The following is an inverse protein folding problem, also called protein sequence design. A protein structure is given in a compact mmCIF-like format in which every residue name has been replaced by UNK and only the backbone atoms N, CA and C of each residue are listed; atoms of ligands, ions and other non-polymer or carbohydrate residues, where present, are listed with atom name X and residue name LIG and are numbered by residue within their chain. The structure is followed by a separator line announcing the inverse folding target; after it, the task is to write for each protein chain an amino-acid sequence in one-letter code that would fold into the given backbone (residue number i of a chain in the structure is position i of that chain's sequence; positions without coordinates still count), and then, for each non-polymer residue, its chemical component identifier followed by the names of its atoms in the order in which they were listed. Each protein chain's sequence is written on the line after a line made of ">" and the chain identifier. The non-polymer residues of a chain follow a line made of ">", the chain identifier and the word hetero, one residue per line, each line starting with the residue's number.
data_IF_249553123657
#
_entry.id   IF_249553123657
#
_cell.length_a   1.000
_cell.length_b   1.000
_cell.length_c   1.000
_cell.angle_alpha   90.00
_cell.angle_beta   90.00
_cell.angle_gamma   90.00
#
_symmetry.space_group_name_H-M   'P 1'
#
loop_
_entity.id
_entity.type
_entity.pdbx_description
1 polymer ?
#
# COMPACT_ATOMS: atom_id res chain seq x y z
N UNK A 1 19.44 -11.95 6.64
CA UNK A 1 18.37 -11.33 5.54
C UNK A 1 18.68 -9.90 4.30
N UNK A 2 18.36 -10.00 2.96
CA UNK A 2 18.65 -9.16 2.54
C UNK A 2 17.77 -7.38 2.68
N UNK A 3 18.44 -6.62 2.54
CA UNK A 3 17.21 -5.45 2.84
C UNK A 3 16.63 -5.18 1.67
N UNK A 4 15.35 -5.01 2.13
CA UNK A 4 14.15 -4.29 1.61
C UNK A 4 14.55 -2.96 0.36
N UNK A 5 14.29 -3.43 -0.91
CA UNK A 5 14.77 -2.22 -1.94
C UNK A 5 13.40 -0.90 -1.48
N UNK A 6 14.00 -0.05 -1.49
CA UNK A 6 12.80 1.26 -2.09
C UNK A 6 12.82 2.39 -2.25
N UNK A 7 11.92 2.39 -3.64
CA UNK A 7 11.83 3.54 -4.79
C UNK A 7 11.06 4.31 -3.98
N UNK A 8 11.76 5.37 -3.84
CA UNK A 8 11.25 6.99 -3.10
C UNK A 8 10.98 7.72 -4.02
N UNK A 9 9.63 8.65 -4.75
CA UNK A 9 9.74 9.22 -5.83
C UNK A 9 8.84 10.53 -4.59
N UNK A 10 9.61 11.71 -4.78
CA UNK A 10 8.64 13.23 -4.15
C UNK A 10 9.46 14.08 -4.87
N UNK A 11 8.73 15.61 -4.69
CA UNK A 11 9.69 16.47 -5.21
C UNK A 11 10.27 17.41 -4.23
N UNK A 12 9.30 17.48 -2.58
CA UNK A 12 9.93 17.93 -1.55
C UNK A 12 11.86 16.86 -1.31
N UNK A 13 12.15 17.47 -1.79
CA UNK A 13 13.91 17.56 -1.45
C UNK A 13 14.04 17.02 0.21
N UNK A 14 13.29 18.46 0.79
CA UNK A 14 13.81 18.36 2.53
C UNK A 14 13.28 16.87 2.74
N UNK A 15 11.59 17.29 2.92
CA UNK A 15 10.97 16.11 3.69
C UNK A 15 11.48 14.76 3.50
N UNK A 16 11.95 14.43 1.96
CA UNK A 16 12.73 13.14 1.28
C UNK A 16 13.87 12.60 2.08
N UNK A 17 14.78 13.79 2.45
CA UNK A 17 16.06 13.54 2.57
C UNK A 17 15.96 13.06 4.14
N UNK A 18 14.72 13.73 5.03
CA UNK A 18 14.43 13.09 6.59
C UNK A 18 13.68 11.57 6.27
N UNK A 19 13.18 11.55 5.28
CA UNK A 19 12.45 10.11 5.35
C UNK A 19 13.04 9.19 5.03
N UNK A 20 14.12 9.16 3.86
CA UNK A 20 14.74 8.20 3.18
C UNK A 20 16.28 7.87 4.32
N UNK A 21 16.40 8.75 5.05
CA UNK A 21 17.61 8.89 6.17
C UNK A 21 16.68 8.23 7.73
N UNK A 22 15.57 7.90 7.65
CA UNK A 22 14.96 7.24 8.81
C UNK A 22 14.92 5.52 8.30
N UNK A 23 14.00 5.81 7.26
CA UNK A 23 14.15 4.79 6.58
C UNK A 23 15.39 3.50 6.15
N UNK A 24 16.22 4.41 5.97
CA UNK A 24 17.62 3.48 6.12
C UNK A 24 18.17 3.55 7.39
N UNK A 25 18.17 3.86 8.89
CA UNK A 25 18.04 3.68 10.23
C UNK A 25 17.33 2.26 10.35
N UNK A 26 15.79 2.14 9.82
CA UNK A 26 15.15 0.97 9.73
C UNK A 26 15.72 -0.05 9.26
N UNK A 27 16.75 -0.47 8.43
CA UNK A 27 17.45 -1.20 7.96
C UNK A 27 16.92 -1.28 6.33
N UNK A 28 16.20 -0.20 5.40
CA UNK A 28 15.67 -0.09 4.30
C UNK A 28 16.45 0.55 3.33
N UNK A 29 16.82 0.10 1.66
CA UNK A 29 17.74 0.21 1.13
C UNK A 29 16.65 1.40 0.30
N UNK A 30 17.15 2.67 0.55
CA UNK A 30 16.55 3.55 -0.12
C UNK A 30 16.49 4.28 -1.45
N UNK A 31 16.48 4.32 -2.65
CA UNK A 31 17.05 5.44 -3.47
C UNK A 31 15.33 6.03 -3.71
N UNK A 32 16.08 7.46 -4.25
CA UNK A 32 15.19 8.72 -3.91
C UNK A 32 15.30 8.92 -5.77
N UNK A 33 14.09 9.55 -6.06
CA UNK A 33 13.67 9.89 -7.27
C UNK A 33 12.84 11.45 -6.78
N UNK A 34 13.38 12.70 -7.64
CA UNK A 34 13.05 14.07 -7.27
C UNK A 34 12.01 14.12 -7.93
N UNK A 35 11.50 13.23 -8.93
CA UNK A 35 10.62 12.95 -9.59
C UNK A 35 9.76 11.91 -10.19
N UNK A 36 8.95 11.93 -10.99
CA UNK A 36 8.46 10.73 -11.82
C UNK A 36 8.93 10.56 -13.07
N UNK A 37 9.72 10.96 -13.92
CA UNK A 37 10.65 10.66 -14.61
C UNK A 37 11.62 9.87 -14.38
N UNK A 38 12.80 10.67 -13.10
CA UNK A 38 13.26 9.78 -12.54
C UNK A 38 13.64 8.58 -12.06
N UNK A 39 11.98 8.43 -11.32
CA UNK A 39 11.53 7.24 -10.60
C UNK A 39 11.16 6.17 -11.62
N UNK A 40 11.04 6.31 -13.13
CA UNK A 40 10.71 5.58 -13.95
C UNK A 40 11.85 4.65 -14.79
N UNK A 41 13.09 6.09 -14.73
CA UNK A 41 14.25 5.73 -15.31
C UNK A 41 14.82 4.87 -14.28
N UNK A 42 14.70 4.70 -13.04
CA UNK A 42 15.58 4.24 -11.87
C UNK A 42 14.95 2.72 -11.82
N UNK A 43 13.54 2.62 -11.79
CA UNK A 43 13.06 1.70 -11.44
C UNK A 43 13.21 0.43 -12.13
N UNK A 44 13.70 0.22 -13.91
CA UNK A 44 13.53 -1.17 -13.91
C UNK A 44 15.41 -1.61 -13.65
N UNK A 45 16.30 -0.71 -12.74
CA UNK A 45 17.30 -0.72 -12.50
C UNK A 45 17.85 -1.19 -11.31
N UNK A 46 17.28 -0.32 -10.34
CA UNK A 46 17.19 -1.01 -8.90
C UNK A 46 15.97 -2.54 -8.71
N UNK A 47 15.14 -2.66 -9.33
CA UNK A 47 14.23 -3.74 -8.95
C UNK A 47 13.85 -3.52 -7.49
N UNK A 48 12.92 -2.40 -7.01
CA UNK A 48 12.33 -2.18 -6.01
C UNK A 48 11.83 -3.31 -4.80
N UNK A 49 11.13 -3.38 -4.21
CA UNK A 49 10.42 -4.73 -3.34
C UNK A 49 9.35 -3.58 -2.92
N UNK A 50 9.71 -2.35 -2.84
CA UNK A 50 8.74 -1.03 -2.59
C UNK A 50 8.92 -0.21 -3.44
N UNK A 51 7.74 0.76 -3.99
CA UNK A 51 7.63 2.29 -4.76
C UNK A 51 6.64 3.31 -3.67
N UNK A 52 7.02 3.46 -3.07
CA UNK A 52 6.33 4.75 -2.58
C UNK A 52 6.56 6.01 -3.41
N UNK A 53 5.26 6.68 -3.36
CA UNK A 53 4.90 7.70 -4.44
C UNK A 53 3.98 8.62 -4.11
N UNK A 54 4.61 10.02 -4.29
CA UNK A 54 4.34 11.18 -4.08
C UNK A 54 3.34 11.48 -5.37
N UNK A 55 2.15 11.61 -5.11
CA UNK A 55 0.74 12.14 -5.95
C UNK A 55 1.23 13.39 -6.75
N UNK A 56 1.69 14.32 -6.37
CA UNK A 56 1.59 15.91 -6.27
C UNK A 56 2.79 15.96 -6.89
N UNK A 57 3.63 15.44 -8.10
CA UNK A 57 5.00 15.25 -8.26
C UNK A 57 5.14 16.47 -9.87
N UNK A 58 5.68 17.47 -9.98
CA UNK A 58 5.70 17.70 -11.40
C UNK A 58 6.01 17.17 -12.47
N UNK A 59 5.64 17.60 -14.11
CA UNK A 59 5.73 16.45 -15.11
C UNK A 59 4.50 15.16 -14.88
N UNK A 60 4.91 14.12 -14.38
CA UNK A 60 4.67 12.92 -14.29
C UNK A 60 4.40 12.17 -12.72
N UNK A 61 2.63 12.81 -12.79
CA UNK A 61 2.27 12.77 -11.19
C UNK A 61 2.47 11.10 -10.73
N UNK A 62 2.03 11.02 -9.55
CA UNK A 62 2.38 9.42 -9.00
C UNK A 62 1.47 8.28 -9.38
N UNK A 63 0.38 9.24 -10.11
CA UNK A 63 -0.51 8.26 -10.51
C UNK A 63 -0.08 7.50 -12.21
N UNK A 64 0.08 8.16 -12.99
CA UNK A 64 0.98 8.06 -13.91
C UNK A 64 1.95 7.13 -13.75
N UNK A 65 3.01 7.56 -13.05
CA UNK A 65 4.25 6.52 -12.64
C UNK A 65 3.80 5.34 -12.41
N UNK A 66 2.80 5.28 -11.45
CA UNK A 66 2.49 3.89 -11.07
C UNK A 66 1.66 2.88 -11.97
N UNK A 67 1.13 3.75 -12.90
CA UNK A 67 0.17 3.47 -14.21
C UNK A 67 1.31 2.65 -14.77
N UNK A 68 2.63 3.44 -15.20
CA UNK A 68 3.67 2.89 -16.25
C UNK A 68 4.82 1.87 -15.69
N UNK A 69 4.29 2.05 -14.11
CA UNK A 69 5.15 0.62 -13.18
C UNK A 69 4.54 -0.90 -13.15
N UNK A 70 3.41 -0.58 -13.23
CA UNK A 70 2.49 -1.86 -13.33
C UNK A 70 2.12 -2.51 -14.65
N UNK A 71 2.22 -1.44 -15.89
CA UNK A 71 2.81 -2.13 -17.07
C UNK A 71 4.24 -2.81 -17.03
N UNK A 72 5.29 -2.80 -16.43
CA UNK A 72 6.39 -3.43 -16.36
C UNK A 72 6.44 -4.48 -15.62
N UNK A 73 5.91 -4.12 -14.04
CA UNK A 73 5.35 -5.02 -13.04
C UNK A 73 4.40 -4.94 -12.34
N UNK A 74 3.58 -5.95 -12.45
CA UNK A 74 2.37 -6.13 -11.55
C UNK A 74 2.16 -6.42 -10.22
N UNK A 75 3.31 -6.87 -10.02
CA UNK A 75 3.22 -7.01 -8.24
C UNK A 75 4.07 -6.15 -7.89
N UNK A 76 5.07 -5.85 -7.85
CA UNK A 76 5.60 -4.90 -6.78
C UNK A 76 5.11 -4.00 -6.09
N UNK A 77 4.96 -3.63 -4.65
CA UNK A 77 4.23 -2.95 -3.86
C UNK A 77 4.37 -1.64 -4.27
N UNK A 78 3.16 -0.81 -3.99
CA UNK A 78 3.35 0.72 -4.44
C UNK A 78 2.32 1.35 -3.39
N UNK A 79 2.76 1.84 -2.59
CA UNK A 79 2.00 3.13 -1.25
C UNK A 79 1.85 4.30 -2.14
N UNK A 80 0.52 4.78 -2.42
CA UNK A 80 0.86 6.38 -2.54
C UNK A 80 1.01 7.17 -1.21
N UNK A 81 1.74 7.99 -1.30
CA UNK A 81 2.43 9.35 -0.47
C UNK A 81 0.84 10.28 -0.87
N UNK A 82 -0.23 11.37 0.08
CA UNK A 82 -0.05 12.54 -0.90
C UNK A 82 -0.61 13.49 0.68
N UNK A 83 -0.84 14.51 0.21
CA UNK A 83 -1.31 15.89 0.93
C UNK A 83 -2.93 15.57 0.94
N UNK A 84 -3.08 15.28 -0.03
CA UNK A 84 -5.48 15.46 -0.32
C UNK A 84 -5.47 13.82 0.22
N UNK A 85 -6.40 13.87 1.16
CA UNK A 85 -7.65 12.92 1.73
C UNK A 85 -8.93 12.93 0.62
N UNK A 86 -8.66 13.21 -0.70
CA UNK A 86 -10.15 13.03 -1.70
C UNK A 86 -10.05 11.71 -1.90
N UNK A 87 -11.36 11.80 -1.70
CA UNK A 87 -12.50 10.33 -2.17
C UNK A 87 -11.78 9.80 -3.52
N UNK A 88 -11.70 11.20 -4.54
CA UNK A 88 -11.24 10.40 -5.98
C UNK A 88 -9.76 9.70 -6.08
N UNK A 89 -8.79 10.46 -5.47
CA UNK A 89 -7.31 10.15 -6.03
C UNK A 89 -7.23 8.77 -4.94
N UNK A 90 -8.33 8.74 -3.73
CA UNK A 90 -8.17 6.81 -3.46
C UNK A 90 -8.93 6.53 -4.41
N UNK A 91 -9.68 6.09 -4.94
CA UNK A 91 -10.41 5.82 -5.70
C UNK A 91 -9.49 5.59 -7.35
N UNK A 92 -8.76 6.67 -7.83
CA UNK A 92 -7.53 6.33 -9.22
C UNK A 92 -6.20 5.50 -8.14
N UNK A 93 -6.16 5.54 -6.93
CA UNK A 93 -5.22 4.77 -6.90
C UNK A 93 -5.36 2.91 -6.77
N UNK A 94 -6.62 3.01 -5.79
CA UNK A 94 -6.67 1.37 -6.37
C UNK A 94 -7.43 0.87 -7.49
N UNK A 95 -7.74 1.81 -8.45
CA UNK A 95 -8.01 1.14 -10.09
C UNK A 95 -6.59 0.65 -10.74
N UNK A 96 -5.51 1.37 -9.85
CA UNK A 96 -3.88 0.93 -10.25
C UNK A 96 -3.49 0.06 -9.35
N UNK A 97 -4.29 -0.24 -8.55
CA UNK A 97 -3.82 -1.99 -7.24
C UNK A 97 -2.78 -1.22 -6.49
N UNK A 98 -2.75 0.13 -6.34
CA UNK A 98 -1.73 0.28 -5.47
C UNK A 98 -2.10 -0.36 -3.75
N UNK A 99 -1.08 -0.53 -3.00
CA UNK A 99 -1.17 -1.75 -1.95
C UNK A 99 -1.46 -0.97 -0.77
N UNK A 100 -1.08 0.10 -0.73
CA UNK A 100 -1.67 1.35 0.76
C UNK A 100 -1.77 2.64 -0.44
N UNK A 101 -2.38 3.89 1.00
CA UNK A 101 -2.45 5.06 0.61
C UNK A 101 -2.36 6.00 2.05
N UNK A 102 -1.24 7.03 2.36
CA UNK A 102 -1.28 7.40 3.33
C UNK A 102 -1.35 9.07 3.30
N UNK A 103 -2.08 9.54 3.86
CA UNK A 103 -2.09 10.78 4.22
C UNK A 103 -1.07 11.65 4.59
N UNK A 104 -0.91 12.80 4.31
CA UNK A 104 0.43 13.57 4.55
C UNK A 104 -0.41 14.72 5.64
N UNK A 105 0.25 15.21 6.94
CA UNK A 105 1.51 14.83 7.48
C UNK A 105 1.26 13.51 7.70
N UNK A 106 1.76 12.57 7.76
CA UNK A 106 1.96 11.04 8.70
C UNK A 106 3.48 11.12 9.68
N UNK A 107 3.22 9.85 10.92
CA UNK A 107 4.67 9.91 11.17
C UNK A 107 5.38 8.92 10.52
N UNK A 108 6.72 9.15 10.47
CA UNK A 108 7.57 8.01 9.58
C UNK A 108 7.49 6.49 10.40
N UNK A 109 7.18 6.47 11.84
CA UNK A 109 6.69 4.72 11.91
C UNK A 109 5.85 3.94 11.49
N UNK A 110 4.44 5.28 11.24
CA UNK A 110 3.33 4.78 10.82
C UNK A 110 3.75 3.82 9.52
N UNK A 111 4.55 4.30 8.43
CA UNK A 111 5.25 4.29 7.15
C UNK A 111 5.35 2.94 7.44
N UNK A 112 6.90 2.73 8.70
CA UNK A 112 7.63 1.31 8.90
C UNK A 112 6.66 0.67 9.15
N UNK A 113 5.59 0.61 10.12
CA UNK A 113 4.85 -0.39 10.39
C UNK A 113 3.93 -0.97 9.22
N UNK A 114 3.19 -0.18 8.28
CA UNK A 114 2.44 -0.39 7.25
C UNK A 114 3.47 -1.09 6.12
N UNK A 115 4.65 -0.92 5.99
CA UNK A 115 5.71 -1.68 4.79
C UNK A 115 5.66 -2.97 5.70
N UNK A 116 6.15 -3.21 7.31
CA UNK A 116 6.46 -4.63 7.65
C UNK A 116 5.28 -5.21 7.86
N UNK A 117 4.04 -4.92 7.79
CA UNK A 117 2.83 -5.58 7.92
C UNK A 117 2.99 -6.41 6.56
N UNK A 118 3.03 -5.48 4.95
CA UNK A 118 2.28 -5.92 4.09
C UNK A 118 3.79 -7.29 3.73
N UNK A 119 5.01 -6.55 4.10
CA UNK A 119 6.63 -7.51 3.50
C UNK A 119 6.28 -8.85 4.61
N UNK A 120 5.73 -8.73 5.96
CA UNK A 120 5.57 -10.41 7.05
C UNK A 120 4.33 -11.00 6.36
N UNK A 121 3.29 -10.03 5.56
CA UNK A 121 2.10 -11.46 5.09
C UNK A 121 2.72 -11.85 3.79
N UNK A 122 3.79 -11.27 3.02
CA UNK A 122 4.44 -11.94 2.35
C UNK A 122 5.43 -12.97 2.29
N UNK A 123 6.57 -12.84 4.02
CA UNK A 123 7.32 -13.48 4.22
C UNK A 123 6.34 -15.27 4.93
N UNK A 124 5.80 -14.66 5.10
CA UNK A 124 5.25 -15.76 6.03
C UNK A 124 4.64 -17.14 5.33
N UNK A 125 4.80 -17.05 4.07
CA UNK A 125 4.46 -17.90 3.10
C UNK A 125 2.74 -18.55 3.11
N UNK A 126 1.80 -17.58 3.62
CA UNK A 126 0.86 -17.68 3.70
C UNK A 126 0.06 -16.98 2.02
N UNK A 127 1.04 -17.01 1.02
CA UNK A 127 0.38 -16.89 -0.37
C UNK A 127 0.14 -17.75 -0.61
N UNK A 128 -1.17 -18.16 -0.42
CA UNK A 128 -2.84 -18.72 -0.55
C UNK A 128 -3.70 -17.20 -0.20
N UNK A 129 -3.43 -16.90 -1.29
CA UNK A 129 -4.73 -15.39 -0.95
C UNK A 129 -5.40 -15.72 0.22
N UNK A 130 -5.23 -15.18 1.04
CA UNK A 130 -5.97 -14.70 2.22
C UNK A 130 -7.98 -14.72 1.66
N UNK A 131 -8.42 -15.97 1.45
CA UNK A 131 -9.75 -16.19 0.61
C UNK A 131 -10.74 -16.52 1.69
N UNK A 132 -11.58 -16.03 1.80
CA UNK A 132 -12.97 -15.91 2.91
C UNK A 132 -13.93 -16.65 1.92
N UNK A 133 -14.85 -17.38 2.00
CA UNK A 133 -15.98 -17.15 1.58
C UNK A 133 -16.91 -16.85 2.33
N UNK A 134 -17.84 -15.85 1.91
CA UNK A 134 -18.95 -15.71 2.49
C UNK A 134 -20.45 -16.42 1.37
N UNK A 135 -21.12 -17.37 2.12
CA UNK A 135 -22.32 -17.83 1.01
C UNK A 135 -21.59 -18.10 -0.41
N UNK A 136 -22.18 -17.26 -1.35
CA UNK A 136 -21.93 -16.88 -2.75
C UNK A 136 -20.69 -16.13 -2.87
N UNK A 137 -19.70 -15.19 -2.36
CA UNK A 137 -19.59 -14.69 -2.16
C UNK A 137 -17.68 -14.89 -1.29
N UNK A 138 -16.48 -14.04 -2.47
CA UNK A 138 -15.40 -14.67 -1.93
C UNK A 138 -14.57 -13.33 -2.08
N UNK A 139 -14.09 -13.07 -0.45
CA UNK A 139 -12.69 -11.99 0.08
C UNK A 139 -11.89 -12.26 -0.07
N UNK A 140 -11.19 -11.56 -1.53
CA UNK A 140 -9.15 -12.00 -1.48
C UNK A 140 -9.06 -10.56 -0.48
N UNK A 141 -8.54 -11.07 0.76
CA UNK A 141 -8.01 -9.80 1.37
C UNK A 141 -6.55 -9.41 0.81
N UNK A 142 -5.84 -9.64 0.10
CA UNK A 142 -4.80 -9.39 -0.26
C UNK A 142 -4.78 -8.25 -1.74
N UNK A 143 -6.16 -8.62 -2.07
CA UNK A 143 -6.50 -7.41 -3.61
C UNK A 143 -7.62 -6.79 -2.82
N UNK A 144 -8.19 -6.76 -1.95
CA UNK A 144 -9.15 -6.23 -0.92
C UNK A 144 -10.65 -6.49 -1.93
N UNK A 145 -10.77 -7.33 -2.39
CA UNK A 145 -11.70 -7.86 -3.49
C UNK A 145 -12.65 -8.60 -2.93
N UNK A 146 -14.15 -8.33 -3.59
CA UNK A 146 -14.78 -9.48 -3.05
C UNK A 146 -15.82 -9.57 -4.43
N UNK A 147 -15.73 -10.91 -4.49
CA UNK A 147 -16.44 -11.47 -5.99
C UNK A 147 -17.79 -12.24 -5.51
N UNK A 148 -18.63 -11.81 -6.33
CA UNK A 148 -20.16 -12.68 -5.91
C UNK A 148 -20.29 -12.90 -7.19
N UNK A 149 -20.41 -14.60 -8.25
CA UNK A 149 -20.49 -14.69 -9.16
C UNK A 149 -20.16 -13.91 -10.15
N UNK A 150 -20.24 -13.71 -11.61
CA UNK A 150 -19.85 -12.26 -11.91
C UNK A 150 -19.20 -11.10 -11.69
N UNK A 151 -20.04 -10.69 -10.63
CA UNK A 151 -19.74 -9.38 -10.52
C UNK A 151 -18.29 -8.89 -9.72
N UNK A 152 -17.40 -8.13 -9.46
CA UNK A 152 -16.71 -7.82 -8.56
C UNK A 152 -16.59 -6.34 -8.27
N UNK A 153 -16.09 -6.31 -6.76
CA UNK A 153 -15.82 -5.09 -6.21
C UNK A 153 -14.88 -4.86 -4.87
N UNK A 154 -14.54 -3.49 -5.27
CA UNK A 154 -13.28 -3.44 -4.68
C UNK A 154 -13.44 -2.88 -3.45
N UNK A 155 -12.86 -2.66 -2.05
CA UNK A 155 -12.90 -2.49 -0.75
C UNK A 155 -12.10 -1.62 -0.46
N UNK A 156 -12.35 -0.53 0.74
CA UNK A 156 -10.95 0.16 1.21
C UNK A 156 -10.12 -1.06 1.77
N UNK A 157 -9.12 -0.83 2.56
CA UNK A 157 -7.91 -1.32 2.89
C UNK A 157 -8.75 -1.81 4.55
N UNK A 158 -9.48 -0.82 5.15
CA UNK A 158 -9.86 -0.55 6.64
C UNK A 158 -11.31 -1.95 5.92
N UNK A 159 -11.90 -1.40 5.31
CA UNK A 159 -12.82 -2.60 5.08
C UNK A 159 -12.60 -3.80 4.77
N UNK A 160 -11.59 -4.21 4.37
CA UNK A 160 -10.46 -5.55 4.12
C UNK A 160 -10.50 -5.77 5.99
N UNK A 161 -10.00 -5.14 6.52
CA UNK A 161 -9.39 -5.74 8.10
C UNK A 161 -10.85 -6.02 8.68
N UNK A 162 -11.55 -4.98 8.56
CA UNK A 162 -13.00 -5.32 9.35
C UNK A 162 -13.71 -6.68 8.91
N UNK A 163 -13.39 -6.94 7.73
CA UNK A 163 -14.05 -8.50 7.12
C UNK A 163 -12.86 -9.36 7.53
N UNK A 164 -11.69 -9.12 7.32
CA UNK A 164 -10.98 -10.06 7.50
C UNK A 164 -11.31 -10.61 9.08
N UNK A 165 -11.29 -9.46 10.01
CA UNK A 165 -11.26 -9.67 11.45
C UNK A 165 -12.69 -10.88 11.53
N UNK A 166 -14.28 -10.26 11.13
CA UNK A 166 -15.14 -11.14 10.78
C UNK A 166 -15.11 -13.06 10.51
N UNK A 167 -14.23 -12.52 9.33
CA UNK A 167 -13.81 -13.81 8.78
C UNK A 167 -13.23 -15.10 9.43
N UNK A 168 -11.98 -14.83 10.25
CA UNK A 168 -11.34 -15.44 11.29
C UNK A 168 -12.38 -15.70 12.52
N UNK A 169 -13.22 -14.69 12.84
CA UNK A 169 -13.88 -14.80 14.70
C UNK A 169 -15.70 -15.69 13.52
N UNK A 170 -15.53 -16.47 13.14
CA UNK A 170 -16.69 -16.91 12.54
C UNK A 170 -17.43 -17.32 13.54
N UNK A 171 -18.75 -17.28 13.90
CA UNK A 171 -19.29 -17.90 14.94
C UNK A 171 -19.18 -17.27 16.45
N UNK A 172 -18.25 -16.35 16.53
CA UNK A 172 -17.83 -15.42 17.67
C UNK A 172 -18.14 -14.39 17.85
N UNK A 173 -18.42 -13.93 19.43
CA UNK A 173 -18.90 -12.39 19.04
C UNK A 173 -17.27 -11.22 19.02
N UNK A 174 -17.25 -10.81 17.89
CA UNK A 174 -16.62 -9.34 17.92
C UNK A 174 -16.75 -8.20 18.79
N UNK A 175 -16.24 -7.75 19.64
CA UNK A 175 -16.59 -6.80 20.50
C UNK A 175 -15.95 -5.34 19.60
N UNK A 176 -17.05 -4.34 19.78
CA UNK A 176 -16.88 -3.16 19.55
C UNK A 176 -15.70 -2.32 19.70
N UNK A 177 -15.31 -2.45 20.87
CA UNK A 177 -14.03 -1.84 21.24
C UNK A 177 -12.73 -2.84 20.19
N UNK A 178 -13.05 -3.68 19.67
CA UNK A 178 -11.93 -4.52 19.11
C UNK A 178 -12.19 -3.81 17.56
N UNK A 179 -13.37 -3.72 17.24
CA UNK A 179 -13.47 -2.80 15.40
C UNK A 179 -12.99 -1.42 15.48
N UNK A 180 -13.10 -0.67 16.93
CA UNK A 180 -12.76 0.64 16.65
C UNK A 180 -11.37 0.63 16.85
N UNK A 181 -10.77 -0.54 17.56
CA UNK A 181 -8.84 -0.09 17.18
C UNK A 181 -8.77 -0.26 15.78
N UNK A 182 -9.40 -0.96 14.81
CA UNK A 182 -9.43 -1.04 13.12
C UNK A 182 -9.34 -0.05 13.09
N UNK A 183 -10.21 0.99 13.73
CA UNK A 183 -10.58 2.37 13.08
C UNK A 183 -9.79 3.16 13.47
N UNK A 184 -9.03 3.23 14.55
CA UNK A 184 -8.28 4.04 15.16
C UNK A 184 -7.26 4.01 14.45
N UNK A 185 -6.54 2.54 14.42
CA UNK A 185 -4.88 2.39 13.33
C UNK A 185 -5.42 3.16 11.91
N UNK A 186 -5.92 3.75 11.58
CA UNK A 186 -6.37 4.42 10.14
C UNK A 186 -6.94 5.82 10.05
N UNK A 187 -6.87 6.62 11.54
CA UNK A 187 -6.74 7.55 11.58
C UNK A 187 -5.90 8.40 11.48
#
# INVERSE_FOLDING_TARGET
>A
MKALKILFADDDLKYSMLLKRFLGKEGYEVTYAGNGKIALEQFPLIKPDLVLLDINMPGYNGFEVAERIREMDKHVLIFFLSDRSDKADRLQGFQLKANDYLAKPFYPEELTARIRERFTSQLSGVAEDEMYAFGHSVFNYSTNEIRTGNSKVLITSRQADILRLLALNVNKTVSRDTLLEIGRAHV
#
